data_IF_571175508502
#
_entry.id   IF_571175508502
#
_cell.length_a   1.000
_cell.length_b   1.000
_cell.length_c   1.000
_cell.angle_alpha   90.00
_cell.angle_beta   90.00
_cell.angle_gamma   90.00
#
_symmetry.space_group_name_H-M   'P 1'
#
loop_
_entity.id
_entity.type
_entity.pdbx_description
1 polymer ?
#
# COMPACT_ATOMS: atom_id res chain seq x y z
N UNK A 1 12.14 -13.99 16.33
CA UNK A 1 11.88 -13.01 14.89
C UNK A 1 12.80 -14.10 14.11
N UNK A 2 12.26 -14.00 12.97
CA UNK A 2 13.46 -14.94 11.96
C UNK A 2 14.21 -13.89 11.48
N UNK A 3 15.32 -14.19 11.19
CA UNK A 3 16.54 -13.43 10.17
C UNK A 3 16.05 -13.46 9.29
N UNK A 4 16.73 -12.06 8.69
CA UNK A 4 16.70 -11.58 7.03
C UNK A 4 16.79 -12.18 6.07
N UNK A 5 18.30 -13.61 6.42
CA UNK A 5 18.57 -14.29 5.51
C UNK A 5 17.79 -15.40 5.34
N UNK A 6 16.66 -15.97 6.53
CA UNK A 6 15.69 -17.11 6.37
C UNK A 6 14.32 -16.31 5.70
N UNK A 7 14.44 -14.99 5.59
CA UNK A 7 12.85 -15.31 5.05
C UNK A 7 13.57 -14.96 3.20
N UNK A 8 14.28 -14.08 3.15
CA UNK A 8 15.14 -14.18 1.50
C UNK A 8 14.84 -15.83 1.24
N UNK A 9 15.48 -16.83 2.05
CA UNK A 9 15.79 -18.15 1.42
C UNK A 9 14.49 -18.47 1.15
N UNK A 10 13.40 -18.03 1.97
CA UNK A 10 12.01 -18.99 2.16
C UNK A 10 11.53 -18.43 0.57
N UNK A 11 11.51 -17.09 0.04
CA UNK A 11 11.39 -15.99 -1.00
C UNK A 11 12.39 -16.62 -2.03
N UNK A 12 13.33 -16.97 -1.83
CA UNK A 12 14.44 -17.36 -3.03
C UNK A 12 15.32 -17.90 -2.63
N UNK A 13 15.49 -19.66 -3.23
CA UNK A 13 16.06 -20.66 -2.11
C UNK A 13 17.88 -20.34 -2.47
N UNK A 14 18.01 -19.81 -3.49
CA UNK A 14 19.53 -19.22 -3.18
C UNK A 14 19.22 -17.69 -4.12
N UNK A 15 20.42 -16.95 -4.22
CA UNK A 15 21.07 -15.75 -4.42
C UNK A 15 21.26 -15.98 -5.71
N UNK A 16 22.00 -17.00 -6.19
CA UNK A 16 22.45 -17.34 -7.71
C UNK A 16 21.06 -17.21 -8.80
N UNK A 17 19.67 -17.38 -8.28
CA UNK A 17 18.87 -17.21 -8.54
C UNK A 17 18.23 -15.63 -9.14
N UNK A 18 18.75 -14.91 -8.55
CA UNK A 18 18.52 -13.47 -9.00
C UNK A 18 19.53 -13.03 -10.00
N UNK A 19 18.65 -12.97 -11.06
CA UNK A 19 18.94 -12.36 -12.38
C UNK A 19 19.11 -10.74 -12.31
N UNK A 20 20.09 -10.33 -11.72
CA UNK A 20 20.42 -8.68 -11.04
C UNK A 20 21.84 -8.46 -11.54
N UNK A 21 21.98 -7.20 -12.02
CA UNK A 21 23.19 -6.17 -12.08
C UNK A 21 23.55 -5.69 -10.98
N UNK A 22 24.89 -5.77 -10.35
CA UNK A 22 25.42 -5.33 -9.26
C UNK A 22 24.55 -5.77 -7.74
N UNK A 23 23.50 -7.43 -8.00
CA UNK A 23 22.87 -7.32 -6.24
C UNK A 23 21.49 -6.59 -6.35
N UNK A 24 21.62 -5.54 -6.69
CA UNK A 24 20.36 -4.61 -6.33
C UNK A 24 18.79 -5.67 -6.16
N UNK A 25 19.41 -6.74 -6.99
CA UNK A 25 17.20 -7.11 -6.93
C UNK A 25 17.81 -7.89 -5.28
N UNK A 26 18.63 -8.13 -4.81
CA UNK A 26 19.17 -8.79 -3.21
C UNK A 26 18.47 -7.95 -2.34
N UNK A 27 18.96 -6.38 -2.62
CA UNK A 27 18.32 -5.28 -1.63
C UNK A 27 17.01 -5.37 -1.81
N UNK A 28 16.30 -5.40 -3.23
CA UNK A 28 15.26 -5.03 -3.20
C UNK A 28 14.09 -6.22 -2.67
N UNK A 29 14.84 -7.18 -2.77
CA UNK A 29 14.22 -8.38 -1.96
C UNK A 29 14.16 -8.45 -0.38
N UNK A 30 15.07 -8.14 0.01
CA UNK A 30 15.28 -7.57 1.43
C UNK A 30 14.21 -6.75 2.00
N UNK A 31 13.97 -5.61 1.12
CA UNK A 31 13.52 -4.59 1.37
C UNK A 31 11.20 -5.71 1.31
N UNK A 32 11.35 -6.03 0.36
CA UNK A 32 10.23 -6.96 0.24
C UNK A 32 10.05 -7.87 1.59
N UNK A 33 10.87 -8.65 2.03
CA UNK A 33 10.46 -9.59 2.88
C UNK A 33 10.64 -8.43 4.74
N UNK A 34 11.06 -7.76 4.36
CA UNK A 34 10.97 -6.75 5.59
C UNK A 34 9.54 -6.31 5.36
N UNK A 35 8.89 -6.10 4.85
CA UNK A 35 7.51 -5.46 4.83
C UNK A 35 6.60 -7.44 5.27
N UNK A 36 7.05 -8.26 4.32
CA UNK A 36 6.47 -9.37 5.19
C UNK A 36 6.32 -9.64 6.67
N UNK A 37 7.48 -9.65 6.76
CA UNK A 37 8.29 -9.66 8.39
C UNK A 37 6.43 -8.93 9.00
N UNK A 38 6.88 -7.40 8.87
CA UNK A 38 5.97 -6.38 9.49
C UNK A 38 4.41 -7.20 9.67
N UNK A 39 3.84 -8.16 8.46
CA UNK A 39 2.28 -8.71 8.63
C UNK A 39 1.82 -7.78 7.27
N UNK A 40 2.50 -7.26 6.05
CA UNK A 40 2.13 -7.37 4.52
C UNK A 40 2.05 -8.02 4.10
N UNK A 41 0.67 -8.96 3.78
CA UNK A 41 0.02 -9.92 3.10
C UNK A 41 0.60 -9.82 1.20
N UNK A 42 1.67 -10.52 0.82
CA UNK A 42 1.97 -10.18 -0.81
C UNK A 42 0.59 -10.16 -1.99
N UNK A 43 0.58 -9.77 -2.54
CA UNK A 43 -0.63 -9.79 -3.81
C UNK A 43 -0.09 -9.67 -5.27
N UNK A 44 -0.43 -10.13 -6.25
CA UNK A 44 -0.18 -10.29 -7.52
C UNK A 44 -0.62 -8.89 -8.30
N UNK A 45 0.84 -7.99 -8.38
CA UNK A 45 0.38 -6.85 -9.67
C UNK A 45 -0.72 -6.59 -10.10
N UNK A 46 -1.90 -5.75 -10.04
CA UNK A 46 -3.12 -6.04 -10.45
C UNK A 46 -3.14 -5.52 -11.97
N UNK A 47 -3.08 -5.76 -13.00
CA UNK A 47 -3.27 -5.37 -14.62
C UNK A 47 -4.83 -4.68 -14.41
N UNK A 48 -4.54 -3.54 -14.45
CA UNK A 48 -6.11 -2.90 -15.03
C UNK A 48 -7.21 -2.81 -14.25
N UNK A 49 -6.64 -2.47 -12.69
CA UNK A 49 -7.87 -2.11 -11.58
C UNK A 49 -8.43 -3.09 -11.12
N UNK A 50 -8.21 -4.51 -11.32
CA UNK A 50 -9.13 -5.65 -10.45
C UNK A 50 -8.27 -5.65 -9.39
N UNK A 51 -8.56 -6.36 -8.36
CA UNK A 51 -7.98 -6.62 -7.33
C UNK A 51 -6.82 -7.78 -7.32
N UNK A 52 -5.81 -7.41 -6.94
CA UNK A 52 -4.72 -8.36 -6.87
C UNK A 52 -5.16 -9.60 -6.19
N UNK A 53 -4.53 -10.53 -6.83
CA UNK A 53 -5.04 -12.02 -6.38
C UNK A 53 -3.81 -12.20 -5.31
N UNK A 54 -3.63 -12.85 -4.09
CA UNK A 54 -3.15 -13.43 -2.53
C UNK A 54 -2.08 -14.33 -3.33
N UNK A 55 -0.58 -14.11 -2.80
CA UNK A 55 0.05 -14.79 -3.40
C UNK A 55 0.42 -16.16 -2.50
N UNK A 56 0.50 -17.08 -3.84
CA UNK A 56 0.56 -18.44 -2.68
C UNK A 56 2.13 -18.82 -2.52
N UNK A 57 3.22 -18.24 -3.01
CA UNK A 57 4.48 -17.72 -2.20
C UNK A 57 4.65 -16.40 -1.81
N UNK A 58 6.26 -16.29 -1.21
CA UNK A 58 6.11 -14.56 -1.04
C UNK A 58 6.39 -13.42 -2.36
N UNK A 59 6.68 -14.05 -3.55
CA UNK A 59 6.86 -13.23 -5.14
C UNK A 59 6.21 -13.71 -6.00
N UNK A 60 5.39 -12.68 -6.63
CA UNK A 60 5.14 -12.94 -7.86
C UNK A 60 5.97 -13.67 -8.75
N UNK A 61 5.67 -14.49 -10.16
CA UNK A 61 6.38 -14.80 -11.28
C UNK A 61 6.81 -13.48 -11.62
N UNK A 62 8.66 -13.65 -11.95
CA UNK A 62 9.06 -12.55 -12.98
C UNK A 62 9.37 -11.49 -12.10
N UNK A 63 9.40 -11.37 -11.01
CA UNK A 63 9.29 -10.09 -10.19
C UNK A 63 10.52 -9.02 -10.34
N UNK A 64 11.70 -9.87 -10.95
CA UNK A 64 12.87 -9.47 -10.91
C UNK A 64 13.51 -9.49 -12.21
N UNK A 65 12.43 -9.56 -13.56
CA UNK A 65 12.53 -9.15 -14.87
C UNK A 65 12.99 -8.12 -15.57
N UNK A 66 13.14 -6.66 -13.90
CA UNK A 66 13.15 -5.64 -14.45
C UNK A 66 15.14 -5.76 -14.08
N UNK A 67 15.44 -4.44 -14.98
CA UNK A 67 17.00 -4.31 -14.50
C UNK A 67 17.12 -3.68 -13.05
N UNK A 68 16.75 -2.27 -12.85
CA UNK A 68 16.58 -1.45 -12.39
C UNK A 68 15.16 -0.92 -11.78
N UNK A 69 14.16 -1.46 -11.57
CA UNK A 69 12.71 -0.84 -11.07
C UNK A 69 11.92 -2.11 -10.43
N UNK A 70 11.96 -2.44 -9.54
CA UNK A 70 11.19 -3.83 -8.97
C UNK A 70 9.59 -3.07 -8.21
N UNK A 71 8.55 -3.56 -8.17
CA UNK A 71 7.84 -3.59 -7.86
C UNK A 71 6.64 -4.88 -7.14
N UNK A 72 6.02 -3.97 -5.87
CA UNK A 72 5.46 -5.43 -5.24
C UNK A 72 4.13 -3.92 -4.53
N UNK A 73 3.09 -5.71 -4.73
CA UNK A 73 1.65 -4.80 -3.72
C UNK A 73 1.74 -5.83 -2.78
N UNK A 74 0.83 -5.11 -1.94
CA UNK A 74 0.74 -5.99 -0.30
C UNK A 74 -0.83 -4.96 -0.11
N UNK A 75 -1.26 -6.18 0.58
CA UNK A 75 -2.88 -6.25 1.65
C UNK A 75 -2.47 -5.82 3.14
N UNK A 76 -2.85 -5.21 3.74
CA UNK A 76 -2.87 -5.74 5.08
C UNK A 76 -4.16 -5.36 5.81
N UNK A 77 -4.24 -5.87 6.98
CA UNK A 77 -5.79 -6.34 7.86
C UNK A 77 -5.44 -5.24 8.83
N UNK A 78 -6.84 -4.16 8.85
CA UNK A 78 -6.85 -3.51 10.27
C UNK A 78 -7.42 -3.99 11.48
N UNK A 79 -6.84 -4.12 12.48
CA UNK A 79 -7.52 -4.41 13.94
C UNK A 79 -7.77 -3.73 14.38
N UNK A 80 -8.92 -3.70 15.29
CA UNK A 80 -9.87 -5.13 15.61
C UNK A 80 -10.78 -5.02 13.81
N UNK A 81 -11.23 -6.67 13.84
CA UNK A 81 -12.06 -6.28 12.42
C UNK A 81 -13.40 -5.37 13.45
N UNK A 82 -13.87 -5.08 12.57
CA UNK A 82 -14.38 -5.10 10.28
C UNK A 82 -13.32 -4.34 9.78
N UNK A 83 -12.18 -4.06 10.03
CA UNK A 83 -11.48 -2.79 9.00
C UNK A 83 -11.68 -3.48 7.69
N UNK A 84 -11.56 -2.75 7.16
CA UNK A 84 -11.32 -2.78 5.63
C UNK A 84 -10.35 -3.37 5.07
N UNK A 85 -9.41 -4.06 4.44
CA UNK A 85 -7.89 -4.52 3.79
C UNK A 85 -7.45 -3.23 3.63
N UNK A 86 -6.45 -3.05 3.35
CA UNK A 86 -5.52 -1.53 2.84
C UNK A 86 -4.80 -2.34 1.78
N UNK A 87 -4.47 -1.74 0.58
CA UNK A 87 -3.64 -2.04 -0.29
C UNK A 87 -2.39 -0.87 0.07
N UNK A 88 -1.18 -1.78 -0.39
CA UNK A 88 -0.06 -0.70 0.06
C UNK A 88 0.75 -1.23 -1.31
N UNK A 89 1.67 -0.29 -1.90
CA UNK A 89 2.90 -0.57 -2.64
C UNK A 89 4.08 -0.62 -2.59
N UNK A 90 5.07 -1.16 -2.60
CA UNK A 90 6.74 -1.07 -2.97
C UNK A 90 7.18 -0.79 -3.76
N UNK A 91 7.79 -0.06 -3.75
CA UNK A 91 8.73 0.81 -5.04
C UNK A 91 10.46 0.77 -5.24
N UNK A 92 11.07 -0.22 -5.61
CA UNK A 92 12.52 -0.03 -5.49
C UNK A 92 12.91 0.48 -6.51
N UNK A 93 13.38 1.45 -6.81
CA UNK A 93 14.25 1.98 -8.33
C UNK A 93 15.50 2.57 -7.84
N UNK A 94 16.60 1.51 -8.86
CA UNK A 94 18.27 1.92 -9.04
C UNK A 94 18.52 2.62 -10.02
N UNK A 95 19.12 4.27 -9.28
CA UNK A 95 19.85 4.74 -9.97
C UNK A 95 21.15 4.23 -10.72
N UNK A 96 21.36 3.34 -11.62
CA UNK A 96 22.64 2.85 -11.84
C UNK A 96 24.47 3.42 -11.82
N UNK A 97 24.01 4.84 -12.21
CA UNK A 97 25.23 5.95 -12.22
C UNK A 97 25.01 5.67 -10.82
N UNK A 98 25.06 5.87 -9.87
CA UNK A 98 25.62 6.50 -8.81
C UNK A 98 25.12 5.51 -7.74
N UNK A 99 24.80 4.23 -7.99
CA UNK A 99 24.45 3.00 -7.54
C UNK A 99 23.70 3.22 -5.83
N UNK A 100 22.83 4.34 -6.03
CA UNK A 100 22.00 4.15 -5.29
C UNK A 100 20.31 4.07 -5.57
N UNK A 101 19.46 3.05 -4.22
CA UNK A 101 18.29 2.73 -4.45
C UNK A 101 17.33 3.42 -3.77
N UNK A 102 16.77 3.90 -4.56
CA UNK A 102 15.20 4.74 -3.47
C UNK A 102 14.50 3.53 -3.74
N UNK A 103 13.65 3.81 -2.24
CA UNK A 103 12.94 2.78 -1.82
C UNK A 103 11.61 3.86 -1.98
N UNK A 104 10.12 3.49 -2.22
CA UNK A 104 9.23 3.99 -2.21
C UNK A 104 8.01 3.24 -2.08
N UNK A 105 7.50 3.69 -0.74
CA UNK A 105 5.96 2.60 -0.61
C UNK A 105 5.36 3.48 0.11
N UNK A 106 4.08 3.46 -0.43
CA UNK A 106 2.79 3.95 -0.01
C UNK A 106 1.73 3.15 0.10
N UNK A 107 0.67 3.66 0.61
CA UNK A 107 -0.65 3.14 0.62
C UNK A 107 -0.91 3.75 -0.70
N UNK A 108 -2.13 2.60 -1.08
CA UNK A 108 -3.04 3.17 -2.71
C UNK A 108 -4.53 2.93 -2.50
N UNK A 109 -5.21 3.78 -3.19
CA UNK A 109 -6.37 3.67 -3.16
C UNK A 109 -6.92 2.99 -4.25
N UNK A 110 -8.61 2.51 -4.31
CA UNK A 110 -8.61 1.58 -5.28
C UNK A 110 -8.58 1.61 -6.57
N UNK A 111 -8.30 2.82 -7.16
CA UNK A 111 -7.54 3.09 -8.46
C UNK A 111 -6.49 2.69 -8.57
N UNK A 112 -5.35 2.09 -7.52
CA UNK A 112 -4.10 1.62 -7.45
C UNK A 112 -3.33 3.38 -7.89
N UNK A 113 -4.01 4.73 -7.12
CA UNK A 113 -2.71 5.66 -7.12
C UNK A 113 -2.66 5.76 -5.53
N UNK A 114 -1.17 6.65 -5.30
CA UNK A 114 -0.40 6.22 -4.25
C UNK A 114 -1.17 7.59 -3.54
N UNK A 115 -1.71 7.61 -2.36
CA UNK A 115 -1.95 8.16 -0.98
C UNK A 115 -1.29 9.49 -0.56
N UNK A 116 -1.53 10.43 -1.01
CA UNK A 116 -0.36 11.65 -0.80
C UNK A 116 -0.04 11.72 0.47
N UNK A 117 -0.54 11.18 1.66
CA UNK A 117 -0.35 11.55 2.74
C UNK A 117 0.34 10.33 3.54
N UNK A 118 0.27 9.21 2.59
CA UNK A 118 0.87 8.01 3.13
C UNK A 118 2.02 7.39 2.31
N UNK A 119 2.87 8.34 2.03
CA UNK A 119 4.08 7.93 1.42
C UNK A 119 5.35 7.91 1.75
N UNK A 120 5.63 7.25 1.85
CA UNK A 120 7.77 6.96 2.61
C UNK A 120 8.66 6.75 1.43
N UNK A 121 9.49 7.25 1.71
CA UNK A 121 10.71 7.39 1.04
C UNK A 121 12.13 7.27 1.73
N UNK A 122 12.82 6.33 1.16
CA UNK A 122 13.97 6.14 2.27
C UNK A 122 15.12 5.62 0.42
N UNK A 123 16.23 6.62 0.79
CA UNK A 123 17.98 6.30 -0.17
C UNK A 123 18.41 5.70 0.62
N UNK A 124 19.12 4.55 -0.15
CA UNK A 124 20.20 3.34 0.14
C UNK A 124 21.06 3.39 -0.79
N UNK A 125 22.31 3.68 -0.07
CA UNK A 125 23.50 3.52 -1.18
C UNK A 125 24.12 1.71 -1.25
N UNK A 126 23.50 1.37 -2.26
CA UNK A 126 23.93 -0.50 -2.61
C UNK A 126 25.19 -0.57 -2.05
N UNK A 127 26.77 -0.12 -1.97
CA UNK A 127 27.71 -0.35 -1.34
C UNK A 127 27.58 -0.60 -0.19
N UNK A 128 26.71 -0.01 0.98
CA UNK A 128 26.50 -0.29 1.99
C UNK A 128 26.33 -1.18 2.29
N UNK A 129 25.08 -2.18 1.30
CA UNK A 129 24.17 -3.13 2.04
C UNK A 129 24.61 -4.38 1.15
N UNK A 130 25.36 -4.31 -0.32
CA UNK A 130 25.36 -5.30 -1.12
C UNK A 130 27.26 -5.12 -1.52
N UNK A 131 27.63 -6.26 -1.39
CA UNK A 131 28.65 -6.22 -1.83
C UNK A 131 28.87 -6.10 -3.56
N UNK A 132 30.26 -5.40 -3.41
CA UNK A 132 30.07 -5.04 -4.96
C UNK A 132 30.94 -6.43 -5.86
N UNK A 133 30.28 -6.19 -7.19
CA UNK A 133 30.99 -7.88 -7.58
C UNK A 133 29.52 -8.61 -7.86
N UNK A 134 29.89 -9.91 -8.72
CA UNK A 134 28.73 -11.41 -8.95
C UNK A 134 28.87 -12.10 -7.99
N UNK A 135 28.82 -11.24 -6.28
CA UNK A 135 28.73 -11.88 -4.93
C UNK A 135 27.59 -13.21 -4.98
N UNK A 136 26.21 -12.34 -5.52
CA UNK A 136 25.33 -12.90 -5.45
C UNK A 136 25.20 -13.89 -6.35
N UNK A 137 25.62 -13.68 -7.66
CA UNK A 137 25.66 -14.51 -8.67
C UNK A 137 25.84 -15.73 -8.56
N UNK A 138 27.64 -15.80 -7.35
CA UNK A 138 28.44 -17.15 -7.09
C UNK A 138 27.96 -17.07 -5.83
N UNK A 139 27.08 -17.10 -5.08
CA UNK A 139 26.49 -17.52 -4.17
C UNK A 139 26.12 -18.22 -3.66
N UNK A 140 25.87 -19.76 -3.21
CA UNK A 140 24.58 -20.58 -2.87
C UNK A 140 24.01 -20.44 -1.42
N UNK A 141 23.73 -19.47 -0.96
CA UNK A 141 23.40 -19.01 0.54
C UNK A 141 23.42 -17.58 0.42
N UNK A 142 22.27 -17.04 1.50
CA UNK A 142 21.97 -15.33 1.50
C UNK A 142 23.13 -15.01 2.52
N UNK A 143 23.75 -16.11 3.58
CA UNK A 143 24.94 -15.16 4.21
C UNK A 143 25.88 -14.74 3.61
N UNK A 144 26.01 -13.13 3.89
CA UNK A 144 27.22 -12.43 3.42
C UNK A 144 26.20 -11.28 2.21
N UNK A 145 25.37 -12.23 1.69
CA UNK A 145 25.07 -11.56 0.47
C UNK A 145 24.43 -9.92 1.25
N UNK A 146 23.48 -10.20 2.08
CA UNK A 146 23.08 -8.43 2.87
C UNK A 146 24.69 -8.20 3.66
N UNK A 147 25.50 -6.96 3.76
CA UNK A 147 25.75 -6.62 4.42
C UNK A 147 24.76 -5.19 5.87
N UNK A 148 25.62 -5.14 7.02
CA UNK A 148 24.69 -4.22 7.96
C UNK A 148 23.03 -4.20 7.74
N UNK A 149 22.87 -5.65 7.93
CA UNK A 149 21.44 -6.32 7.91
C UNK A 149 20.85 -5.40 9.25
N UNK A 150 21.65 -5.12 10.66
CA UNK A 150 20.83 -4.77 11.61
C UNK A 150 20.27 -2.73 11.21
N UNK A 151 21.60 -2.04 10.98
CA UNK A 151 21.26 -1.02 10.01
C UNK A 151 20.16 -0.75 8.84
N UNK A 152 19.95 -1.57 8.72
CA UNK A 152 18.78 -1.77 7.12
C UNK A 152 17.61 -2.00 7.50
N UNK A 153 17.46 -2.64 8.80
CA UNK A 153 16.36 -2.96 9.55
C UNK A 153 15.93 -2.29 10.25
N UNK A 154 16.76 -1.30 11.01
CA UNK A 154 16.54 -0.25 11.90
C UNK A 154 16.21 0.83 10.69
N UNK A 155 17.04 1.08 9.54
CA UNK A 155 16.23 2.64 8.62
C UNK A 155 15.01 2.38 8.28
N UNK A 156 14.72 0.94 7.73
CA UNK A 156 13.41 0.58 7.37
C UNK A 156 12.35 0.61 8.58
N UNK A 157 12.71 0.22 9.81
CA UNK A 157 11.30 0.60 10.86
C UNK A 157 11.44 2.12 11.08
N UNK A 158 12.02 2.66 10.99
CA UNK A 158 12.00 4.29 11.26
C UNK A 158 11.46 4.88 10.13
N UNK A 159 11.97 4.81 9.02
CA UNK A 159 11.54 5.62 7.38
C UNK A 159 10.60 5.15 6.82
N UNK A 160 9.84 3.55 7.06
CA UNK A 160 9.08 3.05 6.05
C UNK A 160 7.89 2.24 6.54
N UNK A 161 8.34 0.54 7.62
CA UNK A 161 7.40 0.48 7.80
C UNK A 161 6.40 0.58 9.32
N UNK A 162 7.42 1.93 9.96
CA UNK A 162 6.02 2.08 11.50
C UNK A 162 5.83 3.23 10.51
N UNK A 163 6.24 4.28 10.05
CA UNK A 163 5.12 5.35 9.67
C UNK A 163 4.12 5.26 8.49
N UNK A 164 4.44 4.11 7.55
CA UNK A 164 3.26 3.81 6.65
C UNK A 164 1.90 3.06 7.52
N UNK A 165 2.50 2.29 8.26
CA UNK A 165 1.19 1.60 9.18
C UNK A 165 0.91 2.70 9.57
N UNK A 166 1.90 3.37 10.56
CA UNK A 166 0.80 4.53 11.84
C UNK A 166 -0.57 5.54 10.96
N UNK A 167 0.45 6.07 9.58
CA UNK A 167 -0.53 6.44 8.75
C UNK A 167 -1.64 6.33 8.41
N UNK A 168 -1.64 4.95 7.95
CA UNK A 168 -3.19 4.34 7.20
C UNK A 168 -3.91 4.24 8.78
N UNK A 169 -3.59 3.66 10.03
CA UNK A 169 -4.60 3.59 10.62
C UNK A 169 -4.69 4.86 11.71
N UNK A 170 -4.56 6.01 10.81
CA UNK A 170 -5.26 7.58 11.66
C UNK A 170 -6.01 8.17 11.07
N UNK A 171 -6.02 7.45 9.55
CA UNK A 171 -7.41 7.75 8.30
C UNK A 171 -8.76 7.24 8.54
N UNK A 172 -8.88 6.14 9.38
CA UNK A 172 -9.83 5.72 10.26
C UNK A 172 -10.43 6.24 10.87
N UNK A 173 -9.57 7.29 12.13
CA UNK A 173 -10.25 8.14 13.11
C UNK A 173 -11.03 9.34 12.57
N UNK A 174 -10.61 9.75 11.77
CA UNK A 174 -11.03 11.33 10.71
C UNK A 174 -12.25 10.95 10.00
N UNK A 175 -12.34 9.80 8.89
CA UNK A 175 -13.46 9.64 7.89
C UNK A 175 -15.01 9.50 8.96
N UNK A 176 -14.47 8.67 9.88
CA UNK A 176 -16.21 8.53 10.82
C UNK A 176 -16.49 9.62 11.48
N UNK A 177 -15.88 10.37 11.81
CA UNK A 177 -16.01 12.02 12.31
C UNK A 177 -16.76 13.03 11.63
N UNK A 178 -16.61 12.77 10.26
CA UNK A 178 -17.29 13.77 8.75
C UNK A 178 -18.29 13.34 8.96
N UNK A 179 -18.24 11.46 8.51
CA UNK A 179 -19.74 11.32 8.14
C UNK A 179 -20.38 10.82 9.19
N UNK A 180 -20.95 11.37 10.20
CA UNK A 180 -21.69 11.35 11.55
C UNK A 180 -21.92 13.28 11.47
N UNK A 181 -21.54 13.95 10.99
CA UNK A 181 -21.74 15.36 10.87
C UNK A 181 -22.79 15.24 9.59
N UNK A 182 -22.42 14.87 8.25
CA UNK A 182 -23.04 15.27 7.03
C UNK A 182 -23.85 14.06 7.00
N UNK A 183 -24.34 12.93 7.97
CA UNK A 183 -25.71 12.51 7.97
C UNK A 183 -26.50 13.20 8.81
N UNK A 184 -26.23 13.96 9.47
CA UNK A 184 -27.41 14.64 10.32
C UNK A 184 -27.96 16.10 9.48
N UNK A 185 -27.83 16.98 8.76
CA UNK A 185 -27.58 18.49 8.79
C UNK A 185 -28.55 17.98 7.12
N UNK A 186 -28.37 16.57 6.66
CA UNK A 186 -29.32 16.47 5.04
C UNK A 186 -31.03 16.28 5.56
N UNK A 187 -30.57 15.41 6.51
CA UNK A 187 -32.58 14.60 6.73
C UNK A 187 -32.87 15.47 7.48
N UNK A 188 -32.18 16.29 7.90
CA UNK A 188 -33.05 17.82 8.71
C UNK A 188 -33.77 18.30 7.71
N UNK A 189 -33.20 18.62 6.61
CA UNK A 189 -33.54 19.63 5.13
C UNK A 189 -34.71 19.09 4.94
N UNK A 190 -34.70 17.83 4.46
CA UNK A 190 -35.87 16.96 3.72
C UNK A 190 -37.16 16.71 4.35
N UNK A 191 -36.91 16.47 5.63
CA UNK A 191 -38.27 16.38 6.63
C UNK A 191 -38.82 17.98 6.46
N UNK A 192 -38.61 19.03 6.63
CA UNK A 192 -38.77 20.92 6.45
C UNK A 192 -39.52 21.06 5.13
N UNK A 193 -38.82 20.20 4.03
CA UNK A 193 -39.31 20.54 2.30
C UNK A 193 -40.78 19.62 2.21
N UNK A 194 -40.86 18.74 2.90
CA UNK A 194 -42.06 17.75 2.97
C UNK A 194 -43.41 18.07 3.48
N UNK A 195 -43.11 19.34 4.26
CA UNK A 195 -44.14 19.77 5.53
C UNK A 195 -44.76 21.05 4.91
N UNK A 196 -44.41 21.19 3.93
CA UNK A 196 -43.88 22.71 3.25
C UNK A 196 -44.92 22.38 1.88
N UNK A 197 -44.65 21.23 1.61
CA UNK A 197 -45.42 20.67 0.38
C UNK A 197 -47.07 20.19 0.59
N UNK A 198 -47.32 19.81 1.28
CA UNK A 198 -48.53 19.07 1.85
C UNK A 198 -49.54 20.20 1.93
N UNK A 199 -49.13 21.66 2.19
CA UNK A 199 -50.04 22.68 2.72
C UNK A 199 -50.23 23.44 1.10
N UNK A 200 -49.85 23.33 -0.04
CA UNK A 200 -49.79 24.05 -1.06
C UNK A 200 -51.16 23.44 -1.78
N UNK A 201 -51.43 22.09 -1.93
CA UNK A 201 -52.12 21.50 -2.93
C UNK A 201 -53.26 21.33 -2.19
N UNK A 202 -53.75 21.54 -0.47
CA UNK A 202 -55.25 21.76 -0.17
C UNK A 202 -56.06 22.40 -0.64
N UNK A 203 -54.95 23.96 -0.99
CA UNK A 203 -55.88 25.45 -0.64
C UNK A 203 -56.01 25.47 -2.38
N UNK A 204 -55.55 24.67 -3.03
CA UNK A 204 -55.67 24.88 -4.81
C UNK A 204 -56.91 23.96 -5.21
N UNK A 205 -57.22 23.25 -4.56
CA UNK A 205 -58.34 22.16 -4.76
C UNK A 205 -59.91 22.97 -4.64
N UNK A 206 -59.76 23.99 -3.34
CA UNK A 206 -60.83 24.78 -2.49
C UNK A 206 -61.25 25.57 -3.79
N UNK A 207 -60.73 26.58 -4.57
CA UNK A 207 -60.58 27.89 -4.85
C UNK A 207 -60.78 27.65 -6.89
N UNK A 208 -60.76 26.16 -7.23
CA UNK A 208 -61.12 25.67 -8.21
C UNK A 208 -62.42 25.37 -8.54
N UNK A 209 -63.45 25.11 -7.57
CA UNK A 209 -65.05 24.37 -6.85
C UNK A 209 -66.18 25.69 -6.83
N UNK A 210 -65.19 27.04 -6.90
CA UNK A 210 -66.45 28.41 -6.49
C UNK A 210 -66.56 28.91 -7.87
N UNK A 211 -65.66 28.47 -8.33
CA UNK A 211 -65.91 29.45 -10.17
C UNK A 211 -66.64 28.38 -11.15
N UNK A 212 -67.34 27.30 -11.21
CA UNK A 212 -68.13 26.97 -12.07
C UNK A 212 -69.19 27.04 -11.70
N UNK A 213 -69.99 27.61 -10.79
CA UNK A 213 -71.19 27.83 -10.26
C UNK A 213 -71.86 29.39 -10.21
N UNK A 214 -71.35 30.12 -10.92
CA UNK A 214 -71.94 31.06 -10.79
C UNK A 214 -72.29 31.25 -12.49
#
# INVERSE_FOLDING_TARGET
MAELADLMTAAVPQPSLLQSQAGAAALALAMHCLLVRDGFEAVEVAQGGAPGRRLRGLLAPDWNKAEHFWVFEYTRQVLPPPGAARKFRLQCSLQAHTRRMFIHASEVDAEGQPEADNIRIMGLQLDNYVPSGDHCAKSSSWDGVIHNQQALCEMYAEFVGAPLWRHAQKAQGSSGRWAALAGGAWEQRTLLLAALGVSALAAGVLAYRRRSAA
#
